data_IF_905063173905
#
_entry.id   IF_905063173905
#
_cell.length_a   1.000
_cell.length_b   1.000
_cell.length_c   1.000
_cell.angle_alpha   90.00
_cell.angle_beta   90.00
_cell.angle_gamma   90.00
#
_symmetry.space_group_name_H-M   'P 1'
#
loop_
_entity.id
_entity.type
_entity.pdbx_description
1 polymer ?
#
# COMPACT_ATOMS: atom_id res chain seq x y z
N UNK A 1 -11.83 -8.30 -17.83
CA UNK A 1 -11.43 -7.09 -17.71
C UNK A 1 -12.83 -5.85 -17.04
N UNK A 2 -12.61 -5.60 -16.21
CA UNK A 2 -13.96 -4.20 -15.52
C UNK A 2 -13.04 -3.12 -15.48
N UNK A 3 -14.34 -2.08 -15.18
CA UNK A 3 -13.91 -0.79 -14.86
C UNK A 3 -12.53 -0.49 -15.36
N UNK A 4 -13.02 -0.23 -17.20
CA UNK A 4 -11.51 0.04 -17.57
C UNK A 4 -11.64 1.18 -17.57
N UNK A 5 -12.34 2.20 -17.49
CA UNK A 5 -12.49 3.39 -17.57
C UNK A 5 -12.34 3.94 -16.26
N UNK A 6 -11.78 3.61 -15.42
CA UNK A 6 -11.19 3.86 -14.43
C UNK A 6 -9.74 3.34 -14.18
N UNK A 7 -8.98 2.98 -14.86
CA UNK A 7 -7.95 2.75 -15.29
C UNK A 7 -6.51 4.02 -15.02
N UNK A 8 -7.01 4.66 -15.18
CA UNK A 8 -6.17 5.83 -15.10
C UNK A 8 -6.44 6.52 -13.23
N UNK A 9 -5.39 6.89 -12.65
CA UNK A 9 -5.28 7.34 -11.53
C UNK A 9 -5.60 8.93 -12.02
N UNK A 10 -6.60 9.26 -10.99
CA UNK A 10 -6.91 11.01 -10.89
C UNK A 10 -5.65 11.91 -10.66
N UNK A 11 -5.61 12.93 -11.26
CA UNK A 11 -4.64 13.29 -11.32
C UNK A 11 -4.25 14.32 -9.84
N UNK A 12 -4.98 14.58 -8.95
CA UNK A 12 -4.68 15.23 -7.59
C UNK A 12 -4.58 14.39 -6.70
N UNK A 13 -5.18 12.62 -6.74
CA UNK A 13 -4.52 11.62 -5.94
C UNK A 13 -2.90 11.75 -6.72
N UNK A 14 -2.42 11.26 -7.74
CA UNK A 14 -1.06 11.09 -7.89
C UNK A 14 -0.36 12.42 -7.58
N UNK A 15 -0.73 13.29 -7.66
CA UNK A 15 -0.10 14.79 -7.18
C UNK A 15 0.04 14.35 -5.52
N UNK A 16 -0.82 13.94 -4.93
CA UNK A 16 -1.05 13.76 -3.50
C UNK A 16 -0.25 12.57 -2.81
N UNK A 17 0.25 11.29 -4.20
CA UNK A 17 1.26 10.27 -4.30
C UNK A 17 2.43 10.44 -3.88
N UNK A 18 2.67 12.07 -5.36
CA UNK A 18 3.95 12.47 -5.41
C UNK A 18 4.53 13.43 -4.06
N UNK A 19 3.73 14.10 -3.66
CA UNK A 19 3.95 15.13 -2.65
C UNK A 19 4.36 14.06 -1.02
N UNK A 20 3.37 12.86 -0.86
CA UNK A 20 3.63 12.02 0.57
C UNK A 20 5.31 11.01 0.21
N UNK A 21 5.86 10.68 -1.23
CA UNK A 21 6.94 10.57 -1.92
C UNK A 21 8.13 11.45 -1.39
N UNK A 22 7.45 12.80 -1.73
CA UNK A 22 8.77 13.97 -1.39
C UNK A 22 9.17 13.94 0.22
N UNK A 23 8.21 14.03 0.75
CA UNK A 23 7.97 14.35 1.95
C UNK A 23 8.93 13.35 3.39
N UNK A 24 8.08 12.17 2.59
CA UNK A 24 8.78 11.00 3.70
C UNK A 24 9.92 10.39 2.59
N UNK A 25 10.12 10.30 1.68
CA UNK A 25 11.32 9.22 0.99
C UNK A 25 12.75 10.43 0.84
N UNK A 26 12.06 11.20 0.25
CA UNK A 26 13.07 12.57 -0.41
C UNK A 26 13.24 12.25 -1.59
N UNK A 27 12.50 12.04 -2.36
CA UNK A 27 13.22 11.22 -4.01
C UNK A 27 12.61 12.91 -4.19
N UNK A 28 12.87 12.74 -6.12
CA UNK A 28 12.65 13.95 -6.86
C UNK A 28 11.51 13.66 -7.27
N UNK A 29 10.71 14.50 -7.98
CA UNK A 29 9.22 14.14 -8.19
C UNK A 29 9.62 13.55 -9.70
N UNK A 30 10.56 13.35 -10.92
CA UNK A 30 10.74 12.27 -11.48
C UNK A 30 10.87 10.82 -11.29
N UNK A 31 11.43 10.40 -10.28
CA UNK A 31 11.57 9.44 -9.23
C UNK A 31 10.65 8.86 -8.47
N UNK A 32 9.77 9.59 -7.65
CA UNK A 32 8.62 9.52 -7.14
C UNK A 32 7.16 8.59 -8.61
N UNK A 33 7.24 9.52 -9.54
CA UNK A 33 6.25 9.37 -10.65
C UNK A 33 6.58 7.87 -11.36
N UNK A 34 7.84 7.43 -11.48
CA UNK A 34 8.58 6.30 -11.94
C UNK A 34 7.95 4.76 -10.77
N UNK A 35 7.46 5.37 -9.53
CA UNK A 35 7.64 4.31 -8.54
C UNK A 35 6.20 4.33 -8.09
N UNK A 36 5.45 5.15 -8.74
CA UNK A 36 3.46 5.00 -8.60
C UNK A 36 3.14 4.07 -9.28
N UNK A 37 2.88 2.43 -8.94
CA UNK A 37 2.44 1.16 -9.88
C UNK A 37 0.94 1.71 -9.67
N UNK A 38 0.12 2.07 -8.86
CA UNK A 38 -1.27 2.24 -9.47
C UNK A 38 -2.21 3.46 -10.12
N UNK A 39 -0.61 4.23 -10.74
CA UNK A 39 -1.01 5.32 -11.84
C UNK A 39 -1.83 4.58 -13.11
N UNK A 40 -1.64 3.84 -13.07
CA UNK A 40 -2.11 2.92 -14.27
C UNK A 40 -2.67 1.53 -13.64
N UNK A 41 -3.73 0.97 -13.54
CA UNK A 41 -4.32 -0.19 -12.89
C UNK A 41 -5.37 -1.05 -13.66
N UNK A 42 -5.44 -2.16 -13.70
CA UNK A 42 -6.28 -2.81 -14.76
C UNK A 42 -6.89 -3.89 -13.36
N UNK A 43 -8.27 -4.03 -13.61
CA UNK A 43 -8.70 -4.96 -12.58
C UNK A 43 -9.45 -6.07 -13.47
N UNK A 44 -9.67 -7.31 -12.86
CA UNK A 44 -10.40 -8.55 -13.57
C UNK A 44 -11.35 -9.10 -12.38
N UNK A 45 -12.07 -9.58 -13.23
CA UNK A 45 -13.21 -10.54 -12.46
C UNK A 45 -13.38 -11.72 -13.24
N UNK A 46 -13.28 -12.93 -12.37
CA UNK A 46 -13.37 -14.28 -12.57
C UNK A 46 -14.51 -14.45 -11.65
N UNK A 47 -15.22 -15.68 -12.72
CA UNK A 47 -15.86 -16.64 -11.25
C UNK A 47 -15.47 -17.36 -10.47
N UNK A 48 -16.17 -17.57 -9.13
CA UNK A 48 -15.62 -18.28 -8.15
C UNK A 48 -15.06 -19.55 -8.40
N UNK A 49 -15.85 -20.19 -8.98
CA UNK A 49 -15.30 -21.83 -9.37
C UNK A 49 -14.04 -21.64 -10.10
N UNK A 50 -13.50 -20.88 -11.23
CA UNK A 50 -12.46 -20.95 -12.15
C UNK A 50 -11.30 -19.87 -11.30
N UNK A 51 -11.86 -19.01 -10.40
CA UNK A 51 -11.56 -18.05 -10.30
C UNK A 51 -9.02 -18.31 -10.06
N UNK A 52 -9.07 -19.02 -9.22
CA UNK A 52 -7.45 -19.84 -8.93
C UNK A 52 -6.45 -19.97 -9.84
N UNK A 53 -7.62 -20.81 -11.03
CA UNK A 53 -7.21 -21.08 -12.36
C UNK A 53 -6.67 -19.88 -13.52
N UNK A 54 -7.85 -19.89 -13.37
CA UNK A 54 -7.97 -18.27 -14.47
C UNK A 54 -6.76 -17.15 -13.89
N UNK A 55 -6.41 -16.74 -12.87
CA UNK A 55 -5.69 -16.25 -12.54
C UNK A 55 -4.00 -16.82 -12.77
N UNK A 56 -3.69 -17.60 -12.17
CA UNK A 56 -2.31 -18.17 -12.55
C UNK A 56 -2.37 -18.31 -14.28
N UNK A 57 -3.09 -18.72 -15.12
CA UNK A 57 -2.85 -18.42 -16.75
C UNK A 57 -2.75 -17.36 -17.09
N UNK A 58 -3.45 -16.19 -16.49
CA UNK A 58 -3.25 -14.59 -16.59
C UNK A 58 -2.07 -14.26 -16.15
N UNK A 59 -1.56 -14.60 -14.86
CA UNK A 59 -0.06 -14.19 -14.66
C UNK A 59 0.86 -14.85 -15.42
N UNK A 60 0.77 -16.14 -15.78
CA UNK A 60 1.60 -16.75 -16.55
C UNK A 60 1.72 -16.22 -18.21
N UNK A 61 0.24 -15.57 -18.92
CA UNK A 61 0.27 -15.03 -20.13
C UNK A 61 1.00 -13.34 -19.90
N UNK A 62 1.09 -12.72 -18.98
CA UNK A 62 1.56 -11.58 -18.78
C UNK A 62 2.81 -11.81 -18.36
N UNK A 63 3.66 -12.42 -17.67
CA UNK A 63 4.86 -12.84 -17.53
C UNK A 63 5.56 -13.22 -19.34
N UNK A 64 5.09 -13.75 -19.56
CA UNK A 64 5.12 -14.43 -21.35
C UNK A 64 5.61 -13.36 -21.96
N UNK A 65 4.43 -12.71 -22.14
CA UNK A 65 4.14 -11.76 -23.35
C UNK A 65 4.25 -10.44 -22.79
N UNK A 66 4.46 -9.55 -22.35
CA UNK A 66 4.53 -8.61 -22.03
C UNK A 66 5.38 -7.73 -20.89
N UNK A 67 5.55 -8.54 -19.36
CA UNK A 67 5.83 -7.50 -18.31
C UNK A 67 6.58 -8.56 -17.47
N UNK A 68 7.52 -7.82 -16.87
CA UNK A 68 7.83 -8.54 -15.74
C UNK A 68 7.26 -8.05 -14.37
N UNK A 69 6.91 -9.28 -13.38
CA UNK A 69 6.59 -9.57 -12.40
C UNK A 69 7.18 -8.92 -11.09
N UNK A 70 6.76 -7.73 -10.68
CA UNK A 70 7.49 -7.38 -9.36
C UNK A 70 6.58 -7.65 -7.82
N UNK A 71 5.49 -7.43 -7.92
CA UNK A 71 5.32 -7.78 -6.65
C UNK A 71 3.98 -8.52 -6.81
N UNK A 72 3.38 -9.42 -5.73
CA UNK A 72 2.20 -10.34 -6.02
C UNK A 72 1.85 -10.18 -4.18
N UNK A 73 0.29 -10.07 -4.33
CA UNK A 73 0.17 -10.11 -2.98
C UNK A 73 -1.61 -11.01 -2.51
N UNK A 74 -1.78 -12.14 -1.68
CA UNK A 74 -2.84 -12.21 -1.64
C UNK A 74 -3.55 -11.71 -0.34
N UNK A 75 -5.02 -11.28 -0.84
CA UNK A 75 -5.76 -10.61 0.42
C UNK A 75 -6.81 -11.41 1.02
N UNK A 76 -6.65 -12.74 0.51
CA UNK A 76 -8.01 -13.89 0.49
C UNK A 76 -8.43 -13.85 2.52
N UNK A 77 -7.13 -14.34 2.82
CA UNK A 77 -7.35 -14.26 4.13
C UNK A 77 -7.25 -13.46 5.33
N UNK A 78 -7.34 -11.82 4.68
CA UNK A 78 -7.67 -10.55 5.20
C UNK A 78 -8.64 -10.29 5.73
N UNK A 79 -8.92 -9.52 6.42
CA UNK A 79 -10.47 -8.86 7.17
C UNK A 79 -11.09 -7.82 6.20
N UNK A 80 -10.13 -6.66 6.28
CA UNK A 80 -10.50 -5.14 5.59
C UNK A 80 -10.46 -5.35 3.90
N UNK A 81 -10.20 -6.08 2.90
CA UNK A 81 -10.26 -6.11 1.63
C UNK A 81 -10.00 -7.88 1.01
N UNK A 82 -10.66 -8.30 -0.01
CA UNK A 82 -10.51 -9.58 -0.50
C UNK A 82 -10.47 -9.43 -2.16
N UNK A 83 -9.24 -10.49 -2.29
CA UNK A 83 -8.50 -10.13 -3.92
C UNK A 83 -7.27 -10.22 -3.49
N UNK A 84 -6.74 -10.01 -5.00
CA UNK A 84 -5.28 -10.00 -5.23
C UNK A 84 -4.97 -8.99 -5.77
N UNK A 85 -3.56 -8.51 -5.53
CA UNK A 85 -2.91 -7.22 -6.45
C UNK A 85 -1.55 -7.55 -6.81
N UNK A 86 -1.38 -7.22 -7.46
CA UNK A 86 -0.11 -7.33 -8.69
C UNK A 86 0.47 -6.10 -8.71
N UNK A 87 1.87 -5.27 -9.19
CA UNK A 87 3.10 -4.51 -9.85
C UNK A 87 3.11 -5.32 -10.55
N UNK A 88 3.56 -5.14 -11.73
CA UNK A 88 4.01 -5.02 -12.77
C UNK A 88 5.29 -4.33 -13.60
N UNK A 89 5.60 -4.37 -14.21
CA UNK A 89 6.95 -3.61 -15.02
C UNK A 89 7.37 -3.56 -16.30
N UNK A 90 6.13 -2.82 -17.27
CA UNK A 90 6.19 -3.16 -18.76
C UNK A 90 7.60 -3.13 -19.13
N UNK A 91 7.52 -4.27 -20.18
CA UNK A 91 9.55 -4.50 -20.66
C UNK A 91 9.82 -3.12 -21.57
N UNK A 92 8.89 -2.69 -22.30
CA UNK A 92 9.46 -1.62 -22.92
C UNK A 92 9.78 -0.18 -22.95
N UNK A 93 8.77 -0.17 -21.94
CA UNK A 93 8.59 1.27 -21.31
C UNK A 93 9.16 1.31 -19.59
N UNK A 94 9.59 0.20 -19.05
CA UNK A 94 10.23 0.11 -17.71
C UNK A 94 9.10 0.84 -16.54
N UNK A 95 7.50 1.06 -17.40
CA UNK A 95 6.66 1.70 -16.27
C UNK A 95 6.05 0.84 -15.47
N UNK A 96 5.68 0.80 -14.10
CA UNK A 96 5.17 0.20 -13.04
C UNK A 96 3.38 0.41 -13.70
N UNK A 97 2.73 -0.50 -13.34
CA UNK A 97 1.51 -0.32 -13.24
C UNK A 97 0.26 -1.68 -12.49
N UNK A 98 -0.33 -1.49 -12.14
CA UNK A 98 -1.12 -2.76 -11.16
C UNK A 98 -1.84 -3.40 -11.72
N UNK A 99 -1.91 -4.60 -11.57
CA UNK A 99 -3.15 -5.47 -11.93
C UNK A 99 -4.23 -5.86 -11.12
N UNK A 100 -5.34 -5.75 -10.65
CA UNK A 100 -6.30 -6.72 -9.37
C UNK A 100 -7.46 -7.27 -10.11
N UNK A 101 -6.87 -8.77 -9.29
CA UNK A 101 -8.00 -10.10 -9.24
C UNK A 101 -9.00 -9.87 -8.55
N UNK A 102 -9.87 -10.01 -8.82
CA UNK A 102 -11.59 -10.55 -7.82
C UNK A 102 -12.27 -11.35 -8.64
N UNK A 103 -13.13 -11.97 -7.37
CA UNK A 103 -14.68 -12.33 -7.84
C UNK A 103 -15.87 -11.24 -8.30
N UNK A 104 -16.42 -11.59 -8.45
CA UNK A 104 -17.91 -10.47 -8.71
C UNK A 104 -18.26 -9.80 -7.46
N UNK A 105 -18.75 -10.39 -6.12
CA UNK A 105 -18.65 -10.16 -5.51
C UNK A 105 -17.31 -9.15 -4.86
N UNK A 106 -16.60 -9.43 -3.98
CA UNK A 106 -15.24 -8.83 -3.80
C UNK A 106 -15.06 -8.32 -4.29
N UNK A 107 -15.32 -7.63 -5.89
CA UNK A 107 -14.99 -6.04 -6.80
C UNK A 107 -16.39 -5.29 -6.15
N UNK A 108 -17.54 -5.65 -6.15
CA UNK A 108 -18.81 -4.83 -5.97
C UNK A 108 -18.25 -4.54 -4.04
N UNK A 109 -17.92 -5.25 -3.34
CA UNK A 109 -17.63 -5.08 -2.01
C UNK A 109 -16.64 -3.68 -2.14
N UNK A 110 -15.46 -3.77 -2.90
CA UNK A 110 -14.53 -2.87 -2.90
C UNK A 110 -14.65 -1.52 -3.89
N UNK A 111 -15.53 -1.47 -4.56
CA UNK A 111 -15.74 -0.31 -5.45
C UNK A 111 -17.41 0.54 -5.04
N UNK A 112 -18.08 -0.41 -4.59
CA UNK A 112 -19.86 -0.40 -4.36
C UNK A 112 -19.82 0.36 -2.89
N UNK A 113 -19.59 -0.76 -1.98
CA UNK A 113 -20.26 -0.98 -0.75
C UNK A 113 -19.16 0.03 0.47
N UNK A 114 -18.04 -0.39 0.06
CA UNK A 114 -17.16 -0.25 1.02
C UNK A 114 -16.44 1.33 0.31
N UNK A 115 -16.24 1.41 -0.77
CA UNK A 115 -15.53 2.98 -1.33
C UNK A 115 -15.43 4.02 -0.41
N UNK A 116 -16.72 4.41 -0.01
CA UNK A 116 -17.00 5.96 0.69
C UNK A 116 -15.92 5.84 2.15
N UNK A 117 -16.78 4.42 3.03
CA UNK A 117 -15.74 4.15 4.06
C UNK A 117 -14.16 4.23 3.98
N UNK A 118 -13.43 3.68 3.07
CA UNK A 118 -12.49 3.52 2.97
C UNK A 118 -11.96 4.94 2.04
N UNK A 119 -12.85 6.28 1.48
CA UNK A 119 -11.98 7.38 1.54
C UNK A 119 -12.63 7.90 2.93
N UNK A 120 -12.97 7.70 3.57
CA UNK A 120 -13.30 8.66 4.90
C UNK A 120 -12.26 8.24 6.18
N UNK A 121 -11.99 7.10 5.85
CA UNK A 121 -10.95 6.40 6.58
C UNK A 121 -9.29 6.89 6.34
N UNK A 122 -9.24 7.43 5.56
CA UNK A 122 -7.85 7.78 4.79
C UNK A 122 -8.00 9.20 5.22
N UNK A 123 -8.79 10.30 5.45
CA UNK A 123 -9.32 11.85 5.83
C UNK A 123 -8.57 12.20 6.79
N UNK A 124 -7.60 12.85 7.05
CA UNK A 124 -6.92 13.69 8.22
C UNK A 124 -7.99 14.19 9.20
N UNK A 125 -9.54 14.09 8.78
CA UNK A 125 -10.44 14.97 9.75
C UNK A 125 -11.40 13.93 10.23
N UNK A 126 -11.01 12.29 9.86
CA UNK A 126 -11.97 11.79 10.65
C UNK A 126 -11.38 11.14 12.29
N UNK A 127 -12.16 11.24 13.36
CA UNK A 127 -11.54 10.90 14.04
C UNK A 127 -11.74 9.68 15.14
N UNK A 128 -10.89 9.08 16.20
CA UNK A 128 -10.75 7.68 16.47
C UNK A 128 -12.20 6.77 16.45
N UNK A 129 -13.16 7.07 17.13
CA UNK A 129 -14.70 6.49 17.34
C UNK A 129 -15.20 6.58 15.73
N UNK A 130 -15.17 7.53 15.19
CA UNK A 130 -15.74 7.43 13.12
C UNK A 130 -14.60 6.24 12.58
N UNK A 131 -13.26 6.52 12.71
CA UNK A 131 -12.26 5.38 12.74
C UNK A 131 -12.68 3.92 12.96
N UNK A 132 -13.49 3.51 14.07
CA UNK A 132 -13.69 2.13 14.75
C UNK A 132 -14.63 1.83 13.89
N UNK A 133 -15.85 2.25 14.18
CA UNK A 133 -16.96 2.30 13.26
C UNK A 133 -17.13 1.85 12.14
N UNK A 134 -15.96 2.92 11.33
CA UNK A 134 -16.24 2.44 9.52
C UNK A 134 -15.12 1.10 9.40
N UNK A 135 -13.98 0.78 10.51
CA UNK A 135 -13.52 -0.47 10.25
C UNK A 135 -14.25 -1.29 11.15
N UNK A 136 -14.82 -1.49 11.73
CA UNK A 136 -16.29 -2.59 12.00
C UNK A 136 -16.80 -2.93 11.04
N UNK A 137 -17.64 -1.68 10.31
CA UNK A 137 -18.33 -1.68 8.99
C UNK A 137 -17.54 -2.28 7.84
N UNK A 138 -16.21 -2.28 7.54
CA UNK A 138 -15.51 -3.05 6.35
C UNK A 138 -15.52 -4.69 6.67
N UNK A 139 -15.05 -4.90 8.38
CA UNK A 139 -14.44 -5.74 8.81
C UNK A 139 -16.20 -7.04 8.52
N UNK A 140 -17.23 -6.76 8.70
CA UNK A 140 -18.51 -6.94 8.77
C UNK A 140 -18.85 -7.21 6.88
N UNK A 141 -18.38 -6.63 6.20
CA UNK A 141 -18.51 -6.68 4.82
C UNK A 141 -17.78 -7.43 3.96
N UNK A 142 -16.32 -7.31 4.96
CA UNK A 142 -15.80 -8.85 3.90
C UNK A 142 -15.54 -10.09 4.82
N UNK A 143 -16.04 -9.88 5.67
CA UNK A 143 -16.40 -10.92 6.57
C UNK A 143 -17.59 -12.36 5.51
N UNK A 144 -18.26 -11.61 5.22
CA UNK A 144 -19.03 -12.28 3.74
C UNK A 144 -18.80 -12.72 2.18
N UNK A 145 -17.73 -12.23 1.88
CA UNK A 145 -17.09 -12.41 0.68
C UNK A 145 -16.14 -13.86 0.86
N UNK A 146 -16.89 -14.84 0.10
CA UNK A 146 -16.52 -16.25 0.32
C UNK A 146 -14.92 -16.04 -0.47
N UNK A 147 -14.07 -17.25 0.19
CA UNK A 147 -12.86 -16.73 -0.44
C UNK A 147 -12.88 -18.57 -1.91
N UNK A 148 -12.50 -17.88 -3.21
CA UNK A 148 -12.54 -19.05 -3.93
C UNK A 148 -11.56 -20.09 -3.33
N UNK A 149 -12.24 -21.77 -3.89
CA UNK A 149 -11.73 -22.37 -4.09
C UNK A 149 -9.61 -22.09 -4.31
N UNK A 150 -8.98 -22.67 -3.54
CA UNK A 150 -7.19 -22.25 -3.68
C UNK A 150 -6.85 -21.34 -3.91
N UNK A 151 -7.76 -20.25 -3.44
CA UNK A 151 -7.67 -18.80 -3.51
C UNK A 151 -6.17 -18.46 -2.51
N UNK A 152 -6.59 -19.33 -0.91
CA UNK A 152 -5.81 -18.50 0.00
C UNK A 152 -4.56 -19.15 0.04
N UNK A 153 -4.55 -20.42 -0.98
CA UNK A 153 -3.04 -21.09 -1.03
C UNK A 153 -2.19 -20.23 -2.31
N UNK A 154 -2.54 -19.36 -2.66
CA UNK A 154 -2.10 -18.62 -3.71
C UNK A 154 -0.64 -17.64 -3.02
N UNK A 155 0.51 -17.93 -2.93
CA UNK A 155 1.67 -17.36 -2.35
C UNK A 155 2.20 -16.36 -2.91
N UNK A 156 2.52 -14.99 -2.35
CA UNK A 156 3.06 -14.07 -2.36
C UNK A 156 4.16 -13.72 -3.58
N UNK A 157 4.36 -12.83 -4.31
CA UNK A 157 5.97 -13.06 -4.59
C UNK A 157 6.34 -11.53 -4.55
N UNK A 158 8.01 -11.22 -4.84
CA UNK A 158 8.81 -12.64 -4.20
C UNK A 158 8.12 -13.05 -2.85
N UNK A 159 8.18 -14.43 -2.55
CA UNK A 159 8.33 -15.50 -1.75
C UNK A 159 9.16 -14.82 -0.42
N UNK A 160 8.34 -14.45 0.86
CA UNK A 160 8.85 -13.69 1.77
C UNK A 160 7.83 -14.00 3.29
N UNK A 161 8.90 -14.95 4.41
CA UNK A 161 8.09 -15.43 5.19
C UNK A 161 7.77 -14.30 6.13
N UNK A 162 8.23 -13.47 6.27
CA UNK A 162 7.63 -12.17 6.81
C UNK A 162 6.96 -11.27 6.22
N UNK A 163 6.39 -11.74 5.17
CA UNK A 163 4.98 -10.54 4.89
C UNK A 163 4.04 -10.84 5.78
N UNK A 164 3.77 -9.61 6.82
CA UNK A 164 2.01 -9.85 7.39
C UNK A 164 1.81 -8.61 7.08
N UNK A 165 0.25 -8.85 6.66
CA UNK A 165 -0.38 -7.85 6.39
C UNK A 165 -0.20 -7.08 7.63
N UNK A 166 -0.04 -5.62 7.83
CA UNK A 166 0.14 -4.63 8.71
C UNK A 166 -1.03 -4.71 9.79
N UNK A 167 -1.22 -4.65 10.68
CA UNK A 167 -2.81 -4.24 11.51
C UNK A 167 -3.03 -5.03 12.72
N UNK A 168 -2.37 -6.23 12.80
CA UNK A 168 -3.24 -7.10 13.63
C UNK A 168 -2.53 -6.73 15.12
N UNK A 169 -3.57 -5.99 15.73
CA UNK A 169 -3.12 -5.61 17.64
C UNK A 169 -2.36 -6.71 18.46
N UNK A 170 -1.20 -6.48 18.35
CA UNK A 170 -0.62 -7.15 19.66
C UNK A 170 -1.45 -6.56 21.03
N UNK A 171 -2.16 -7.84 21.91
CA UNK A 171 -2.08 -7.23 23.22
C UNK A 171 -1.42 -6.89 24.23
N UNK A 172 -1.05 -6.15 24.48
CA UNK A 172 -0.40 -5.49 25.82
C UNK A 172 0.76 -4.69 25.14
N UNK A 173 0.77 -4.12 23.65
CA UNK A 173 1.40 -3.11 23.26
C UNK A 173 0.52 -2.04 23.14
N UNK A 174 1.10 -0.72 23.22
CA UNK A 174 0.19 0.32 22.87
C UNK A 174 1.05 1.64 21.82
N UNK A 175 2.31 0.66 20.99
CA UNK A 175 2.44 0.91 20.03
C UNK A 175 3.46 0.20 19.11
N UNK A 176 3.13 -0.20 17.99
CA UNK A 176 3.81 -0.70 17.40
C UNK A 176 4.59 0.01 16.36
N UNK A 177 5.73 -0.33 15.69
CA UNK A 177 6.48 0.47 14.77
C UNK A 177 6.77 -0.53 13.25
N UNK A 178 6.93 0.21 12.12
CA UNK A 178 6.95 -0.32 10.96
C UNK A 178 8.38 0.45 10.15
N UNK A 179 9.19 -0.54 9.70
CA UNK A 179 9.86 -0.17 8.95
C UNK A 179 9.48 0.02 7.43
N UNK A 180 9.41 1.63 6.84
CA UNK A 180 8.67 1.51 5.52
C UNK A 180 10.13 1.34 4.08
N UNK A 181 9.62 0.13 3.56
CA UNK A 181 10.46 -0.36 2.35
C UNK A 181 9.76 -0.30 1.03
N UNK A 182 10.69 0.06 0.37
CA UNK A 182 9.80 0.06 -1.39
C UNK A 182 10.92 -0.22 -2.34
N UNK A 183 10.45 -0.34 -3.17
CA UNK A 183 11.49 -0.67 -4.63
C UNK A 183 12.35 -0.54 -4.61
N UNK A 184 13.34 0.98 -4.17
CA UNK A 184 14.34 1.80 -4.28
C UNK A 184 15.42 1.31 -3.11
N UNK A 185 14.54 0.49 -1.59
CA UNK A 185 15.32 0.00 -0.79
C UNK A 185 15.12 -1.06 0.03
N UNK A 186 16.11 -1.29 0.82
CA UNK A 186 15.69 -2.81 1.51
C UNK A 186 15.19 -2.92 2.96
N UNK A 187 15.23 -3.72 3.63
CA UNK A 187 15.13 -3.83 5.35
C UNK A 187 16.32 -3.48 6.14
N UNK A 188 17.40 -3.31 5.15
CA UNK A 188 18.75 -2.73 6.10
C UNK A 188 18.81 -1.41 5.83
N UNK A 189 18.53 -1.24 4.76
CA UNK A 189 17.91 0.39 4.63
C UNK A 189 16.52 1.03 4.19
N UNK A 190 15.73 0.97 5.03
CA UNK A 190 13.98 1.83 5.14
C UNK A 190 14.54 2.87 4.55
N UNK A 191 12.98 3.27 4.27
CA UNK A 191 12.97 4.58 3.59
C UNK A 191 13.20 5.90 4.93
N UNK A 192 12.03 4.84 6.01
CA UNK A 192 11.77 5.68 6.99
C UNK A 192 11.12 4.46 8.00
N UNK A 193 10.18 5.08 8.75
CA UNK A 193 9.33 4.33 10.02
C UNK A 193 8.04 5.09 10.06
N UNK A 194 7.45 4.15 10.36
CA UNK A 194 5.74 4.38 10.83
C UNK A 194 5.73 3.81 11.90
N UNK A 195 4.96 4.41 12.99
CA UNK A 195 4.00 3.62 14.24
C UNK A 195 2.59 4.04 14.32
N UNK A 196 2.20 2.55 14.30
CA UNK A 196 0.78 2.58 15.16
C UNK A 196 0.69 2.88 16.37
N UNK A 197 -0.77 3.54 17.04
CA UNK A 197 -0.19 3.51 18.50
C UNK A 197 -2.54 3.02 18.48
N UNK A 198 -2.44 3.10 20.01
CA UNK A 198 -3.86 2.74 20.38
C UNK A 198 -3.71 3.52 21.03
N UNK A 199 -4.97 4.42 21.29
CA UNK A 199 -5.32 5.48 22.65
C UNK A 199 -6.66 5.75 22.88
N UNK A 200 -7.54 5.54 23.82
CA UNK A 200 -8.67 5.82 24.05
C UNK A 200 -9.79 5.24 23.10
N UNK A 201 -9.49 3.95 22.56
CA UNK A 201 -9.86 3.15 21.66
C UNK A 201 -9.71 3.34 19.96
N UNK A 202 -9.30 4.31 20.08
CA UNK A 202 -8.55 4.97 18.51
C UNK A 202 -7.59 4.39 18.25
N UNK A 203 -7.64 3.88 16.91
CA UNK A 203 -6.09 4.10 15.92
C UNK A 203 -5.48 4.93 15.55
N UNK A 204 -4.09 5.32 15.67
CA UNK A 204 -3.27 6.37 15.63
C UNK A 204 -2.29 5.61 14.36
N UNK A 205 -1.99 6.03 13.27
CA UNK A 205 -0.92 5.71 12.02
C UNK A 205 -0.37 7.09 11.93
N UNK A 206 1.31 7.03 12.21
CA UNK A 206 1.93 8.43 12.08
C UNK A 206 3.27 7.73 11.25
N UNK A 207 3.79 8.77 10.28
CA UNK A 207 5.15 8.52 9.12
C UNK A 207 6.09 9.30 10.00
N UNK A 208 7.19 9.07 10.53
CA UNK A 208 8.50 9.73 10.22
C UNK A 208 8.95 10.59 9.27
N UNK A 209 9.12 11.52 9.27
CA UNK A 209 8.67 12.30 7.42
C UNK A 209 10.06 13.10 7.76
N UNK A 210 10.41 13.55 6.48
CA UNK A 210 11.81 14.21 6.69
C UNK A 210 12.20 16.31 7.07
N UNK A 211 11.24 16.83 7.30
CA UNK A 211 10.72 17.35 8.30
C UNK A 211 11.26 17.23 9.84
N UNK A 212 11.81 16.02 10.28
CA UNK A 212 12.14 15.26 11.30
C UNK A 212 10.90 15.57 12.63
N UNK A 213 9.47 15.05 11.99
CA UNK A 213 8.17 15.43 12.52
C UNK A 213 7.66 13.75 12.60
N UNK A 214 6.81 13.38 13.46
CA UNK A 214 5.53 12.28 13.15
C UNK A 214 4.70 12.95 12.65
N UNK A 215 4.02 12.55 11.45
CA UNK A 215 2.54 12.76 10.98
C UNK A 215 1.72 11.95 10.79
N UNK A 216 0.56 11.97 10.61
CA UNK A 216 -0.52 11.41 10.60
C UNK A 216 -0.45 10.85 8.91
N UNK A 217 -0.94 9.77 8.88
CA UNK A 217 -0.23 8.58 7.96
C UNK A 217 -1.44 7.63 7.69
N UNK A 218 -2.04 7.41 6.21
CA UNK A 218 -2.72 6.48 5.81
C UNK A 218 -1.81 5.30 5.29
N UNK A 219 -0.37 4.95 5.17
CA UNK A 219 -0.19 4.27 4.34
C UNK A 219 -0.54 2.79 4.61
N UNK A 220 -0.31 2.54 6.24
CA UNK A 220 -0.84 1.20 6.90
C UNK A 220 -2.28 0.79 6.65
N UNK A 221 -3.25 1.88 6.35
CA UNK A 221 -4.86 1.60 6.13
C UNK A 221 -4.84 1.40 4.26
N UNK A 222 -4.16 2.00 3.20
CA UNK A 222 -3.82 1.54 1.89
C UNK A 222 -3.06 0.53 2.08
N UNK A 223 -2.11 -0.03 2.60
CA UNK A 223 -1.44 -1.43 2.59
C UNK A 223 -2.61 -2.62 2.46
N UNK A 224 -3.58 -2.46 4.15
CA UNK A 224 -4.49 -3.52 4.06
C UNK A 224 -5.52 -3.18 3.11
N UNK A 225 -5.63 -2.59 2.59
CA UNK A 225 -6.44 -2.58 0.94
C UNK A 225 -6.22 -2.88 -0.05
N UNK A 226 -4.48 -3.75 0.07
CA UNK A 226 -3.90 -4.03 -1.32
C UNK A 226 -3.09 -3.03 -2.10
N UNK A 227 -2.81 -1.60 -1.23
CA UNK A 227 -1.89 -0.90 -2.34
C UNK A 227 -0.29 -1.45 -2.27
N UNK A 228 0.11 -2.09 -3.00
CA UNK A 228 1.89 -2.76 -2.80
C UNK A 228 2.94 -1.74 -3.22
N UNK A 229 2.02 -0.11 -2.66
CA UNK A 229 3.58 0.29 -3.31
C UNK A 229 4.96 0.37 -1.62
N UNK A 230 4.69 0.05 -0.76
CA UNK A 230 5.58 0.01 0.06
C UNK A 230 5.33 -1.44 0.86
N UNK A 231 6.27 -1.95 1.31
CA UNK A 231 5.97 -2.97 2.48
C UNK A 231 6.39 -2.73 3.76
N UNK A 232 5.60 -3.09 4.62
CA UNK A 232 5.79 -2.87 5.96
C UNK A 232 6.36 -3.99 7.19
N UNK A 233 7.60 -3.60 7.39
CA UNK A 233 8.31 -4.64 8.40
C UNK A 233 8.63 -4.08 9.62
N UNK A 234 7.42 -4.86 10.45
CA UNK A 234 7.53 -4.59 12.05
C UNK A 234 8.71 -4.86 13.01
N UNK A 235 9.17 -3.66 13.42
CA UNK A 235 10.71 -3.82 13.94
C UNK A 235 10.51 -3.19 15.32
N UNK A 236 11.66 -3.74 16.29
CA UNK A 236 11.49 -2.97 17.33
C UNK A 236 11.49 -1.31 17.88
N UNK A 237 11.32 -0.86 18.93
CA UNK A 237 11.46 0.87 19.55
C UNK A 237 13.10 1.01 19.14
N UNK A 238 13.94 -0.14 19.53
CA UNK A 238 15.35 0.15 19.40
C UNK A 238 16.00 0.42 17.84
N UNK A 239 15.20 -0.56 17.18
CA UNK A 239 15.10 -0.59 15.32
C UNK A 239 14.78 0.62 14.92
N UNK A 240 13.66 1.39 15.17
CA UNK A 240 12.83 2.40 14.94
C UNK A 240 13.82 3.36 15.24
N UNK A 241 14.38 4.13 16.26
CA UNK A 241 15.08 4.81 16.32
C UNK A 241 16.25 4.91 15.63
N UNK A 242 16.83 3.75 15.44
CA UNK A 242 18.38 3.46 14.45
C UNK A 242 17.56 4.19 12.74
N UNK A 243 16.42 3.51 12.88
CA UNK A 243 15.78 4.20 11.11
C UNK A 243 15.53 5.90 11.45
N UNK A 244 15.46 6.92 12.23
CA UNK A 244 15.26 8.15 12.60
C UNK A 244 16.47 8.43 12.56
N UNK A 245 17.56 8.20 13.36
CA UNK A 245 19.03 8.70 13.55
C UNK A 245 19.15 8.77 11.88
N UNK A 246 18.90 7.68 11.38
CA UNK A 246 19.64 7.71 9.61
C UNK A 246 18.49 8.85 8.84
N UNK A 247 17.64 8.92 9.04
CA UNK A 247 16.74 9.54 8.43
C UNK A 247 17.36 11.28 8.92
N UNK A 248 17.37 11.36 10.02
CA UNK A 248 17.84 12.85 10.84
C UNK A 248 19.18 13.12 10.27
N UNK A 249 20.36 12.20 10.01
CA UNK A 249 21.69 12.10 9.41
C UNK A 249 21.81 12.84 7.56
N UNK A 250 20.78 11.76 7.09
CA UNK A 250 20.60 12.03 5.66
C UNK A 250 19.75 13.33 5.49
N UNK A 251 19.20 14.15 6.18
CA UNK A 251 18.70 15.09 6.14
C UNK A 251 19.40 16.50 6.79
N UNK A 252 20.20 16.37 7.44
CA UNK A 252 21.33 17.64 8.08
C UNK A 252 22.17 17.14 6.95
N UNK A 253 22.47 16.27 5.95
CA UNK A 253 23.73 16.12 5.06
C UNK A 253 23.69 16.70 4.18
N UNK A 254 22.57 16.93 3.60
CA UNK A 254 21.84 17.26 2.09
C UNK A 254 22.29 19.02 2.15
N UNK A 255 23.55 19.61 1.26
CA UNK A 255 23.33 20.43 1.10
C UNK A 255 22.22 21.66 0.41
N UNK A 256 21.87 22.55 1.39
CA UNK A 256 20.60 23.52 0.57
C UNK A 256 20.57 23.61 -0.56
N UNK A 257 19.31 23.80 -1.31
CA UNK A 257 19.74 23.82 -2.40
C UNK A 257 19.22 25.11 -2.56
N UNK A 258 20.37 26.13 -3.46
CA UNK A 258 20.15 26.96 -3.41
C UNK A 258 18.57 27.58 -4.44
N UNK A 259 18.06 28.68 -4.41
CA UNK A 259 17.05 28.82 -4.98
C UNK A 259 17.38 29.38 -6.24
N UNK A 260 17.29 28.28 -7.15
CA UNK A 260 17.83 29.14 -8.68
C UNK A 260 16.92 30.34 -8.34
N UNK A 261 17.87 31.82 -8.71
CA UNK A 261 17.16 33.34 -8.98
C UNK A 261 16.60 32.77 -10.26
N UNK A 262 15.14 32.53 -10.54
CA UNK A 262 14.83 32.43 -12.29
C UNK A 262 15.35 34.22 -12.94
N UNK A 263 15.94 34.13 -13.46
CA UNK A 263 16.24 35.09 -14.34
C UNK A 263 15.14 35.16 -15.60
N UNK A 264 14.36 36.54 -15.09
CA UNK A 264 13.69 36.68 -16.55
C UNK A 264 14.39 36.53 -17.95
#
# INVERSE_FOLDING_TARGET
MVGFENRLKDEDRIKGKIAESLALKGRTVPDAMKLIPDAIRYAFQYQEADYSRHLVEDIALTRERFSDLVRLRSFWRGDQYKGISSVWRHRGTGHLFEMQFHTEISFHAMTVVTERSYARLRSAQTCAREEMELEAFQRKVYSRVPVPPGADAIFGYPDRDDWEIPGRRIPGQDVTYYAIVDDLSSREQPVSVLRRSYRDGGRRDEAFTRDLVWRRSSLLISAERGDLENEFIEVTADEANQIMDRVMRSVRSRPAESPERGRV
#
